data_IF_129823990885
#
_entry.id   IF_129823990885
#
_cell.length_a   1.000
_cell.length_b   1.000
_cell.length_c   1.000
_cell.angle_alpha   90.00
_cell.angle_beta   90.00
_cell.angle_gamma   90.00
#
_symmetry.space_group_name_H-M   'P 1'
#
loop_
_entity.id
_entity.type
_entity.pdbx_description
1 polymer ?
#
# COMPACT_ATOMS: atom_id res chain seq x y z
N UNK A 1 48.66 5.98 -12.80
CA UNK A 1 47.23 5.61 -12.99
C UNK A 1 47.03 6.80 -12.06
N UNK A 2 46.19 8.03 -12.72
CA UNK A 2 46.33 8.89 -12.20
C UNK A 2 44.97 8.59 -11.10
N UNK A 3 44.95 8.80 -9.69
CA UNK A 3 43.48 9.11 -9.13
C UNK A 3 42.78 9.92 -9.59
N UNK A 4 41.70 9.98 -10.44
CA UNK A 4 41.07 10.39 -11.02
C UNK A 4 39.90 11.36 -9.60
N UNK A 5 39.71 12.30 -9.30
CA UNK A 5 38.99 12.84 -8.04
C UNK A 5 37.76 13.10 -8.77
N UNK A 6 36.87 12.55 -8.37
CA UNK A 6 35.07 12.88 -8.48
C UNK A 6 34.84 13.64 -7.83
N UNK A 7 35.46 14.29 -6.90
CA UNK A 7 34.57 15.16 -5.95
C UNK A 7 34.62 16.43 -6.39
N UNK A 8 33.49 16.99 -6.74
CA UNK A 8 33.31 18.16 -7.06
C UNK A 8 33.33 18.39 -8.67
N UNK A 9 32.66 16.65 -9.17
CA UNK A 9 33.39 16.95 -10.62
C UNK A 9 31.78 17.06 -11.11
N UNK A 10 31.42 18.01 -12.03
CA UNK A 10 29.99 18.84 -12.89
C UNK A 10 29.76 17.77 -13.99
N UNK A 11 29.28 16.35 -13.52
CA UNK A 11 29.30 15.15 -14.58
C UNK A 11 27.61 15.34 -14.90
N UNK A 12 27.31 15.79 -15.85
CA UNK A 12 25.97 15.47 -16.24
C UNK A 12 24.89 13.68 -15.87
N UNK A 13 23.94 14.13 -15.12
CA UNK A 13 23.59 12.59 -15.16
C UNK A 13 23.24 11.86 -16.22
N UNK A 14 23.37 10.36 -16.11
CA UNK A 14 23.60 9.69 -17.09
C UNK A 14 22.32 9.76 -18.03
N UNK A 15 21.19 9.97 -17.56
CA UNK A 15 20.23 10.51 -18.30
C UNK A 15 19.75 11.66 -19.09
N UNK A 16 20.45 12.58 -18.48
CA UNK A 16 20.25 14.01 -18.71
C UNK A 16 20.27 14.38 -20.30
N UNK A 17 21.04 13.95 -21.03
CA UNK A 17 20.70 13.57 -22.72
C UNK A 17 19.02 13.60 -22.79
N UNK A 18 18.67 12.42 -22.45
CA UNK A 18 17.31 11.84 -22.95
C UNK A 18 16.48 12.55 -22.53
N UNK A 19 16.49 13.50 -21.12
CA UNK A 19 15.73 14.49 -20.52
C UNK A 19 15.36 15.61 -21.52
N UNK A 20 16.62 16.23 -22.04
CA UNK A 20 16.37 17.52 -22.39
C UNK A 20 16.46 17.34 -23.92
N UNK A 21 16.19 16.24 -24.83
CA UNK A 21 16.52 16.03 -25.98
C UNK A 21 14.83 15.40 -26.23
N UNK A 22 14.06 14.80 -25.35
CA UNK A 22 12.70 14.34 -25.10
C UNK A 22 12.64 13.19 -25.84
N UNK A 23 14.06 12.16 -25.68
CA UNK A 23 13.91 10.91 -25.87
C UNK A 23 13.69 9.98 -24.45
N UNK A 24 13.57 10.82 -23.17
CA UNK A 24 13.05 10.01 -22.21
C UNK A 24 11.58 9.73 -22.04
N UNK A 25 12.02 8.45 -21.80
CA UNK A 25 10.62 7.48 -21.64
C UNK A 25 10.02 6.84 -20.40
N UNK A 26 9.10 7.47 -19.89
CA UNK A 26 8.74 6.94 -18.49
C UNK A 26 7.38 6.16 -18.76
N UNK A 27 7.04 5.30 -17.43
CA UNK A 27 6.22 4.45 -18.10
C UNK A 27 5.09 4.68 -18.45
N UNK A 28 4.32 5.09 -17.97
CA UNK A 28 3.25 5.97 -18.60
C UNK A 28 3.08 6.02 -20.39
N UNK A 29 4.69 6.27 -21.10
CA UNK A 29 5.02 6.54 -22.16
C UNK A 29 4.96 5.29 -22.78
N UNK A 30 5.21 3.72 -21.84
CA UNK A 30 5.57 2.48 -22.40
C UNK A 30 3.91 2.10 -23.32
N UNK A 31 3.83 1.79 -24.27
CA UNK A 31 1.96 1.40 -24.75
C UNK A 31 2.29 -0.25 -24.35
N UNK A 32 0.72 -0.38 -23.82
CA UNK A 32 0.50 -0.92 -22.44
C UNK A 32 0.01 -2.37 -23.67
N UNK A 33 0.46 -3.68 -23.23
CA UNK A 33 0.66 -4.81 -23.57
C UNK A 33 -0.90 -4.74 -24.45
N UNK A 34 -1.08 -5.86 -25.58
CA UNK A 34 -2.79 -6.80 -26.27
C UNK A 34 -3.29 -6.97 -24.70
N UNK A 35 -4.46 -7.41 -24.34
CA UNK A 35 -4.87 -7.84 -23.30
C UNK A 35 -4.96 -7.31 -21.99
N UNK A 36 -4.11 -5.99 -21.75
CA UNK A 36 -3.84 -5.63 -20.52
C UNK A 36 -4.95 -5.48 -19.88
N UNK A 37 -5.44 -5.67 -18.52
CA UNK A 37 -6.35 -5.79 -17.63
C UNK A 37 -6.53 -4.30 -16.70
N UNK A 38 -6.76 -3.66 -15.89
CA UNK A 38 -6.89 -2.91 -15.41
C UNK A 38 -7.07 -2.84 -13.49
N UNK A 39 -6.77 -3.02 -12.87
CA UNK A 39 -7.02 -3.16 -11.10
C UNK A 39 -7.58 -1.76 -10.71
N UNK A 40 -8.95 -2.42 -9.50
CA UNK A 40 -9.49 -1.15 -8.68
C UNK A 40 -9.20 -1.83 -7.33
N UNK A 41 -8.77 -0.84 -6.30
CA UNK A 41 -9.38 -1.47 -5.23
C UNK A 41 -9.91 -1.06 -4.28
N UNK A 42 -10.75 -1.94 -3.73
CA UNK A 42 -11.83 -1.57 -2.88
C UNK A 42 -11.54 -1.16 -1.51
N UNK A 43 -11.80 0.09 -0.64
CA UNK A 43 -11.11 0.37 0.14
C UNK A 43 -12.37 0.43 1.51
N UNK A 44 -11.96 0.23 2.62
CA UNK A 44 -12.81 0.64 4.00
C UNK A 44 -13.04 1.70 3.70
N UNK A 45 -14.64 1.99 4.04
CA UNK A 45 -15.16 3.48 4.49
C UNK A 45 -15.04 3.73 6.28
N UNK A 46 -14.22 3.17 6.78
CA UNK A 46 -14.26 2.97 8.25
C UNK A 46 -12.63 2.86 9.05
N UNK A 47 -12.73 3.90 9.82
CA UNK A 47 -11.42 3.85 10.51
C UNK A 47 -10.98 2.71 11.48
N UNK A 48 -11.76 2.13 12.09
CA UNK A 48 -12.19 1.05 12.91
C UNK A 48 -13.01 0.51 13.13
N UNK A 49 -12.89 -0.97 12.56
CA UNK A 49 -14.37 -1.63 12.33
C UNK A 49 -14.22 -2.84 12.34
N UNK A 50 -14.93 -3.91 13.04
CA UNK A 50 -14.68 -5.44 12.78
C UNK A 50 -15.71 -5.43 11.30
N UNK A 51 -14.89 -6.51 10.43
CA UNK A 51 -15.63 -6.99 9.16
C UNK A 51 -16.73 -7.61 9.56
N UNK A 52 -18.34 -7.53 9.22
CA UNK A 52 -19.25 -8.88 9.73
C UNK A 52 -19.14 -9.77 8.14
N UNK A 53 -20.08 -8.99 7.25
CA UNK A 53 -20.16 -9.68 5.77
C UNK A 53 -19.46 -8.42 4.16
N UNK A 54 -18.88 -9.42 3.71
CA UNK A 54 -18.25 -8.63 2.62
C UNK A 54 -19.21 -9.22 1.60
N UNK A 55 -19.98 -8.72 0.72
CA UNK A 55 -20.90 -8.99 -0.35
C UNK A 55 -20.52 -8.26 -1.54
N UNK A 56 -19.69 -9.74 -2.36
CA UNK A 56 -19.68 -8.46 -3.86
C UNK A 56 -20.12 -9.22 -4.70
N UNK A 57 -21.10 -9.91 -4.79
CA UNK A 57 -22.37 -10.63 -5.63
C UNK A 57 -22.47 -9.31 -6.71
N UNK A 58 -22.75 -8.17 -6.76
CA UNK A 58 -23.03 -7.15 -7.79
C UNK A 58 -21.58 -6.39 -8.12
N UNK A 59 -20.38 -7.00 -6.97
CA UNK A 59 -19.04 -6.52 -7.87
C UNK A 59 -19.08 -7.71 -9.10
N UNK A 60 -18.80 -9.23 -9.16
CA UNK A 60 -18.87 -9.99 -9.59
C UNK A 60 -19.20 -10.21 -10.51
N UNK A 61 -20.71 -9.44 -10.65
CA UNK A 61 -21.52 -9.36 -12.15
C UNK A 61 -21.82 -8.43 -13.04
N UNK A 62 -20.73 -7.21 -12.37
CA UNK A 62 -20.49 -5.83 -12.92
C UNK A 62 -19.84 -6.42 -14.46
N UNK A 63 -20.49 -5.65 -15.50
CA UNK A 63 -19.69 -5.30 -16.37
C UNK A 63 -18.15 -5.16 -16.67
N UNK A 64 -17.62 -5.94 -17.60
CA UNK A 64 -16.03 -5.80 -18.09
C UNK A 64 -15.60 -6.29 -17.14
N UNK A 65 -15.98 -6.84 -15.24
CA UNK A 65 -15.22 -7.28 -14.62
C UNK A 65 -14.93 -8.58 -15.31
N UNK A 66 -12.97 -9.45 -15.24
CA UNK A 66 -12.81 -10.19 -15.17
C UNK A 66 -12.79 -11.06 -14.00
N UNK A 67 -12.45 -10.71 -12.95
CA UNK A 67 -11.98 -11.39 -11.54
C UNK A 67 -11.96 -10.36 -10.69
N UNK A 68 -12.51 -11.10 -9.23
CA UNK A 68 -12.40 -10.52 -8.13
C UNK A 68 -11.64 -11.06 -6.66
N UNK A 69 -10.54 -10.90 -6.49
CA UNK A 69 -9.49 -11.18 -5.37
C UNK A 69 -9.83 -10.50 -4.18
N UNK A 70 -9.95 -11.66 -3.13
CA UNK A 70 -10.08 -11.31 -1.82
C UNK A 70 -9.31 -11.85 -1.01
N UNK A 71 -8.78 -11.73 0.65
CA UNK A 71 -8.12 -12.36 1.04
C UNK A 71 -7.76 -14.01 1.05
N UNK A 72 -9.39 -14.63 1.10
CA UNK A 72 -9.23 -16.08 0.73
C UNK A 72 -8.18 -16.54 -0.83
N UNK A 73 -8.45 -15.26 -1.30
CA UNK A 73 -7.46 -15.96 -3.07
C UNK A 73 -5.94 -16.09 -2.70
N UNK A 74 -5.95 -15.47 -1.15
CA UNK A 74 -4.08 -15.21 -1.44
C UNK A 74 -3.60 -16.55 -1.24
N UNK A 75 -2.82 -17.20 -2.29
CA UNK A 75 -2.46 -18.37 -1.95
C UNK A 75 -0.96 -18.85 -1.33
N UNK A 76 -0.25 -17.74 -0.78
CA UNK A 76 0.30 -17.39 0.02
C UNK A 76 0.45 -16.59 1.27
N UNK A 77 1.25 -16.42 2.08
CA UNK A 77 1.46 -15.37 3.24
C UNK A 77 0.54 -13.73 3.02
N UNK A 78 -0.49 -13.88 3.86
CA UNK A 78 -1.55 -12.56 4.16
C UNK A 78 -0.70 -11.46 4.57
N UNK A 79 0.52 -10.89 4.36
CA UNK A 79 0.99 -10.55 5.12
C UNK A 79 2.18 -9.75 4.07
N UNK A 80 2.69 -8.28 4.31
CA UNK A 80 3.56 -7.57 3.43
C UNK A 80 5.06 -7.35 3.95
N UNK A 81 4.31 -7.56 5.66
CA UNK A 81 5.55 -6.67 6.55
C UNK A 81 6.97 -7.15 6.31
N UNK A 82 7.90 -5.69 5.80
CA UNK A 82 9.10 -6.12 5.46
C UNK A 82 9.91 -7.51 6.67
N UNK A 83 9.68 -6.83 8.03
CA UNK A 83 10.75 -6.93 9.06
C UNK A 83 9.64 -7.77 10.05
N UNK A 84 8.21 -7.46 10.25
CA UNK A 84 7.90 -7.71 11.84
C UNK A 84 6.14 -7.59 10.96
N UNK A 85 5.35 -9.03 11.32
CA UNK A 85 3.60 -9.28 10.94
C UNK A 85 2.64 -8.29 11.13
N UNK A 86 2.02 -8.24 10.88
CA UNK A 86 1.36 -6.94 11.01
C UNK A 86 0.80 -6.42 9.72
N UNK A 87 0.82 -6.35 8.38
CA UNK A 87 0.55 -5.56 7.09
C UNK A 87 -0.08 -6.71 6.50
N UNK A 88 -1.22 -6.78 6.88
CA UNK A 88 -1.84 -7.88 6.33
C UNK A 88 -2.41 -7.11 4.58
N UNK A 89 -2.21 -7.93 3.23
CA UNK A 89 -2.56 -7.30 1.98
C UNK A 89 -4.24 -7.03 1.95
N UNK A 90 -4.88 -8.52 2.49
CA UNK A 90 -6.63 -7.58 3.18
C UNK A 90 -6.45 -8.59 4.03
N UNK A 91 -7.45 -7.58 5.30
CA UNK A 91 -7.57 -7.51 6.32
C UNK A 91 -9.07 -8.62 6.23
N UNK A 92 -8.75 -10.12 7.45
CA UNK A 92 -9.22 -10.79 7.85
C UNK A 92 -11.01 -10.44 8.23
N UNK A 93 -10.81 -9.90 9.24
CA UNK A 93 -11.91 -9.82 10.04
C UNK A 93 -11.99 -8.16 10.98
N UNK A 94 -10.81 -7.31 10.92
CA UNK A 94 -10.74 -5.94 11.39
C UNK A 94 -10.25 -4.74 10.27
N UNK A 95 -11.01 -4.12 10.23
CA UNK A 95 -10.27 -2.54 9.76
C UNK A 95 -9.86 -1.87 10.83
N UNK A 96 -8.69 -1.20 10.24
CA UNK A 96 -7.27 -0.72 11.29
C UNK A 96 -7.46 1.20 11.46
N UNK A 97 -7.52 0.93 9.81
CA UNK A 97 -7.54 2.60 9.02
C UNK A 97 -8.56 3.02 8.00
N UNK A 98 -8.89 3.85 7.96
CA UNK A 98 -10.11 4.46 6.99
C UNK A 98 -9.02 4.50 5.72
N UNK A 99 -9.87 4.02 4.49
CA UNK A 99 -8.87 3.80 3.19
C UNK A 99 -8.53 2.05 3.32
N UNK A 100 -8.24 1.23 3.94
CA UNK A 100 -7.70 0.17 3.68
C UNK A 100 -8.18 -0.67 3.28
N UNK A 101 -6.97 -1.51 2.33
CA UNK A 101 -7.76 -2.43 1.17
C UNK A 101 -8.27 -3.63 1.58
N UNK A 102 -9.45 -4.03 0.81
CA UNK A 102 -10.30 -5.14 1.14
C UNK A 102 -10.61 -6.33 0.07
N UNK A 103 -10.28 -5.74 -0.80
CA UNK A 103 -10.37 -6.49 -2.51
C UNK A 103 -9.82 -5.71 -3.29
N UNK A 104 -9.52 -6.46 -4.83
CA UNK A 104 -9.13 -6.27 -5.86
C UNK A 104 -9.91 -6.43 -7.04
N UNK A 105 -10.17 -5.53 -8.15
CA UNK A 105 -11.21 -6.17 -8.76
C UNK A 105 -10.41 -5.92 -10.09
N UNK A 106 -10.04 -6.92 -10.76
CA UNK A 106 -9.72 -6.41 -12.48
C UNK A 106 -10.57 -7.17 -13.29
N UNK A 107 -10.86 -5.50 -14.07
CA UNK A 107 -11.76 -5.46 -15.44
C UNK A 107 -11.02 -5.17 -16.54
N UNK A 108 -11.82 -5.28 -17.75
CA UNK A 108 -11.34 -4.71 -19.04
C UNK A 108 -10.84 -3.33 -19.40
N UNK A 109 -11.35 -2.50 -18.64
CA UNK A 109 -10.67 -0.65 -18.48
C UNK A 109 -10.75 -0.27 -16.99
N UNK A 110 -9.36 0.80 -17.00
CA UNK A 110 -10.07 1.08 -15.34
C UNK A 110 -11.00 1.75 -15.41
N UNK A 111 -12.09 2.42 -16.04
CA UNK A 111 -12.95 2.81 -15.55
C UNK A 111 -13.99 2.14 -15.13
N UNK A 112 -14.35 0.58 -15.40
CA UNK A 112 -15.10 -0.51 -15.19
C UNK A 112 -14.99 -0.79 -13.92
N UNK A 113 -13.96 -1.07 -13.93
CA UNK A 113 -13.16 -2.01 -12.25
C UNK A 113 -13.27 -0.24 -10.78
N UNK A 114 -13.57 0.87 -11.54
CA UNK A 114 -13.80 1.54 -10.58
C UNK A 114 -15.13 1.53 -10.28
N UNK A 115 -16.29 1.46 -10.77
CA UNK A 115 -17.59 1.41 -11.20
C UNK A 115 -17.84 0.11 -10.35
N UNK A 116 -17.41 -0.57 -10.72
CA UNK A 116 -17.70 -2.23 -9.81
C UNK A 116 -17.20 -1.93 -8.65
N UNK A 117 -15.97 -1.50 -8.06
CA UNK A 117 -15.80 -1.93 -6.43
C UNK A 117 -16.84 -0.97 -5.70
N UNK A 118 -17.61 0.07 -6.52
CA UNK A 118 -18.38 0.86 -5.85
C UNK A 118 -19.95 0.21 -5.52
N UNK A 119 -19.89 -1.33 -5.89
CA UNK A 119 -21.36 -1.79 -5.80
C UNK A 119 -21.26 -2.97 -4.45
N UNK A 120 -19.84 -3.13 -4.17
CA UNK A 120 -19.50 -3.87 -3.14
C UNK A 120 -20.28 -3.40 -1.96
N UNK A 121 -21.15 -4.02 -0.88
CA UNK A 121 -21.91 -3.87 0.11
C UNK A 121 -20.95 -4.58 1.62
N UNK A 122 -20.78 -3.77 2.45
CA UNK A 122 -19.91 -4.11 3.43
C UNK A 122 -20.78 -3.61 4.46
N UNK A 123 -20.83 -4.88 5.41
CA UNK A 123 -21.41 -4.56 6.63
C UNK A 123 -20.49 -4.45 8.10
N UNK A 124 -20.36 -3.62 8.73
CA UNK A 124 -19.10 -3.42 9.92
C UNK A 124 -20.07 -3.67 11.29
N UNK A 125 -19.22 -3.53 12.13
CA UNK A 125 -19.21 -3.19 13.68
C UNK A 125 -18.31 -2.00 14.26
N UNK A 126 -18.53 -0.89 13.84
CA UNK A 126 -17.84 -0.04 14.43
C UNK A 126 -17.32 -0.51 15.81
N UNK A 127 -15.51 -0.15 15.84
CA UNK A 127 -14.70 0.13 16.80
C UNK A 127 -14.93 1.81 17.18
N UNK A 128 -14.49 2.10 18.62
CA UNK A 128 -14.24 3.26 18.81
C UNK A 128 -12.58 3.29 18.46
N UNK A 129 -12.70 4.15 17.52
CA UNK A 129 -10.86 4.61 16.80
C UNK A 129 -9.67 5.31 18.14
N UNK A 130 -8.54 5.31 17.82
CA UNK A 130 -7.65 5.83 18.54
C UNK A 130 -6.88 6.77 17.66
N UNK A 131 -7.17 7.65 18.19
CA UNK A 131 -6.39 9.31 17.20
C UNK A 131 -5.46 10.01 17.65
N UNK A 132 -5.65 9.72 19.06
CA UNK A 132 -4.33 10.88 19.44
C UNK A 132 -3.83 10.31 20.38
N UNK A 133 -2.30 10.56 20.19
CA UNK A 133 -0.87 9.92 20.98
C UNK A 133 -1.68 9.86 22.40
N UNK A 134 -2.50 10.53 23.26
CA UNK A 134 -2.71 10.69 24.33
C UNK A 134 -3.81 9.85 24.32
N UNK A 135 -4.44 9.42 23.54
CA UNK A 135 -5.60 8.74 23.56
C UNK A 135 -4.70 7.06 23.54
N UNK A 136 -3.68 6.31 22.88
CA UNK A 136 -3.10 5.53 22.38
C UNK A 136 -2.32 5.40 24.17
N UNK A 137 -1.86 6.24 25.01
CA UNK A 137 -0.86 5.99 25.74
C UNK A 137 -2.16 5.72 26.74
N UNK A 138 -3.27 6.47 26.87
CA UNK A 138 -4.32 6.57 28.20
C UNK A 138 -4.61 4.59 27.78
N UNK A 139 -4.80 4.52 26.89
CA UNK A 139 -5.26 3.12 26.27
C UNK A 139 -4.42 1.75 26.39
N UNK A 140 -2.68 2.26 26.54
CA UNK A 140 -2.04 1.55 26.51
C UNK A 140 -1.85 0.67 25.19
N UNK A 141 -2.14 1.19 24.14
CA UNK A 141 -2.81 0.89 22.56
C UNK A 141 -1.27 1.43 21.94
N UNK A 142 -0.38 0.16 21.03
CA UNK A 142 0.81 0.24 21.28
C UNK A 142 0.85 -1.04 19.75
N UNK A 143 1.56 -0.51 18.57
CA UNK A 143 1.50 -1.46 17.74
C UNK A 143 3.14 -1.95 18.16
N UNK A 144 4.02 -1.74 18.74
CA UNK A 144 5.37 -2.60 19.30
C UNK A 144 5.52 -2.26 20.82
N UNK A 145 5.45 -3.38 21.30
CA UNK A 145 6.14 -3.37 22.71
C UNK A 145 7.43 -1.94 22.73
N UNK A 146 6.68 -0.79 23.77
CA UNK A 146 7.63 0.13 24.05
C UNK A 146 8.82 -0.49 24.23
N UNK A 147 10.08 0.16 23.57
CA UNK A 147 11.38 -0.11 23.81
C UNK A 147 12.28 1.27 23.54
N UNK A 148 12.21 1.33 24.67
CA UNK A 148 13.53 2.42 25.34
C UNK A 148 14.92 2.13 24.60
N UNK A 149 15.24 2.72 23.41
CA UNK A 149 16.59 2.57 23.05
C UNK A 149 17.68 4.00 23.34
N UNK A 150 18.06 3.19 24.06
CA UNK A 150 19.46 4.18 25.00
C UNK A 150 20.33 4.05 23.88
N UNK A 151 20.65 5.41 22.84
CA UNK A 151 21.68 5.76 22.07
C UNK A 151 22.44 6.52 22.71
N UNK A 152 23.36 5.60 23.64
CA UNK A 152 24.52 6.64 23.69
C UNK A 152 25.22 7.72 22.66
N UNK A 153 25.17 8.75 22.98
CA UNK A 153 25.63 10.12 21.82
C UNK A 153 27.13 9.48 20.93
N UNK A 154 27.12 9.45 19.39
CA UNK A 154 28.25 8.40 18.83
C UNK A 154 29.21 9.71 19.12
N UNK A 155 28.76 11.07 19.84
CA UNK A 155 30.00 11.69 19.82
C UNK A 155 31.12 11.14 21.45
N UNK A 156 30.23 10.24 22.17
CA UNK A 156 31.33 9.67 23.12
C UNK A 156 31.36 8.60 23.16
N UNK A 157 31.28 8.06 22.21
CA UNK A 157 31.77 6.66 21.29
C UNK A 157 33.10 6.64 20.63
N UNK A 158 33.41 7.82 20.41
CA UNK A 158 34.90 8.27 19.55
C UNK A 158 36.00 8.68 20.39
N UNK A 159 36.08 8.66 22.01
CA UNK A 159 37.16 8.87 22.81
C UNK A 159 37.45 7.25 23.65
N UNK A 160 37.21 6.10 22.88
CA UNK A 160 37.67 4.91 23.19
C UNK A 160 39.12 4.75 22.98
#
# INVERSE_FOLDING_TARGET
>A
MSKENYINDVRPHDSAYKHVSGYAEYTDDINEPKNTIYGAIGLSKKAHAIIKKIDLSDVKKSEGVISVVTQSDISGRNDVGPVFDGDPIFPDKKVEFFGQPLFAVAATTTELARKAVLKAKITYKDLKPVITIKDALNKKQFLFKPCLLYTSDAADEGLG
#
